data_IF_966162578162
#
_entry.id   IF_966162578162
#
_cell.length_a   1.000
_cell.length_b   1.000
_cell.length_c   1.000
_cell.angle_alpha   90.00
_cell.angle_beta   90.00
_cell.angle_gamma   90.00
#
_symmetry.space_group_name_H-M   'P 1'
#
loop_
_entity.id
_entity.type
_entity.pdbx_description
1 polymer ?
#
# COMPACT_ATOMS: atom_id res chain seq x y z
N UNK A 1 -12.50 -13.41 13.65
CA UNK A 1 -11.42 -14.17 14.27
C UNK A 1 -10.58 -14.59 13.90
N UNK A 2 -9.16 -14.41 13.96
CA UNK A 2 -7.67 -14.64 13.40
C UNK A 2 -7.52 -16.31 13.70
N UNK A 3 -7.03 -16.62 12.76
CA UNK A 3 -6.43 -17.82 12.60
C UNK A 3 -5.27 -18.29 11.98
N UNK A 4 -4.24 -18.81 12.21
CA UNK A 4 -3.09 -19.64 11.38
C UNK A 4 -2.91 -20.76 11.43
N UNK A 5 -2.14 -20.97 10.36
CA UNK A 5 -2.01 -22.55 10.19
C UNK A 5 -3.33 -23.21 9.70
N UNK A 6 -4.92 -22.60 9.90
CA UNK A 6 -6.16 -23.24 10.11
C UNK A 6 -6.39 -23.37 11.72
N UNK A 7 -5.87 -23.13 12.25
CA UNK A 7 -6.37 -23.35 13.80
C UNK A 7 -6.69 -21.36 14.36
N UNK A 8 -7.98 -20.88 15.32
CA UNK A 8 -8.19 -19.67 15.69
C UNK A 8 -6.87 -19.79 16.78
N UNK A 9 -6.34 -18.41 16.06
CA UNK A 9 -5.30 -17.84 17.66
C UNK A 9 -6.27 -17.09 18.54
N UNK A 10 -5.95 -17.61 19.70
CA UNK A 10 -5.87 -16.82 20.64
C UNK A 10 -4.92 -16.49 21.56
N UNK A 11 -4.28 -15.80 21.92
CA UNK A 11 -3.18 -15.16 22.59
C UNK A 11 -3.12 -15.49 24.03
N UNK A 12 -2.46 -15.79 24.70
CA UNK A 12 -2.29 -16.26 26.39
C UNK A 12 -3.33 -15.13 26.94
N UNK A 13 -4.60 -15.42 27.89
CA UNK A 13 -4.99 -14.64 28.62
C UNK A 13 -4.45 -13.45 29.84
N UNK A 14 -2.88 -14.10 30.18
CA UNK A 14 -2.35 -13.19 31.03
C UNK A 14 -1.66 -12.37 30.14
N UNK A 15 -1.60 -12.18 28.78
CA UNK A 15 -1.18 -11.15 28.25
C UNK A 15 -1.79 -9.80 27.85
N UNK A 16 -1.47 -8.61 28.27
CA UNK A 16 -2.26 -7.45 28.10
C UNK A 16 -2.28 -7.10 26.46
N UNK A 17 -3.31 -7.07 25.95
CA UNK A 17 -4.05 -6.26 24.56
C UNK A 17 -2.67 -5.98 23.29
N UNK A 18 -2.00 -5.38 24.29
CA UNK A 18 -0.72 -5.19 23.21
C UNK A 18 -0.03 -6.54 22.38
N UNK A 19 -0.01 -7.79 22.76
CA UNK A 19 0.49 -8.41 22.69
C UNK A 19 0.19 -9.45 21.79
N UNK A 20 -0.35 -9.12 21.08
CA UNK A 20 -1.26 -10.07 19.75
C UNK A 20 -0.60 -10.04 18.71
N UNK A 21 -0.06 -8.85 18.14
CA UNK A 21 1.11 -8.62 16.90
C UNK A 21 2.40 -9.37 17.10
N UNK A 22 2.47 -9.12 18.26
CA UNK A 22 4.07 -9.47 18.56
C UNK A 22 4.03 -11.26 18.48
N UNK A 23 3.28 -11.71 19.74
CA UNK A 23 2.81 -12.92 19.24
C UNK A 23 2.25 -13.66 18.06
N UNK A 24 1.89 -12.68 16.93
CA UNK A 24 2.05 -13.39 15.59
C UNK A 24 2.98 -13.32 14.47
N UNK A 25 3.98 -12.48 15.15
CA UNK A 25 5.37 -12.21 14.58
C UNK A 25 6.17 -12.78 15.25
N UNK A 26 5.76 -13.51 16.18
CA UNK A 26 7.08 -14.89 16.90
C UNK A 26 5.95 -16.29 15.96
N UNK A 27 4.68 -16.15 15.94
CA UNK A 27 4.36 -17.36 15.16
C UNK A 27 5.07 -18.07 14.63
N UNK A 28 5.37 -19.67 15.27
CA UNK A 28 6.44 -20.55 14.20
C UNK A 28 5.92 -20.85 12.50
N UNK A 29 4.91 -20.64 12.44
CA UNK A 29 4.23 -20.90 11.18
C UNK A 29 4.45 -19.21 10.33
N UNK A 30 4.21 -18.90 11.27
CA UNK A 30 4.12 -17.07 10.37
C UNK A 30 5.69 -16.54 10.43
N UNK A 31 6.59 -16.87 11.38
CA UNK A 31 7.90 -16.88 11.20
C UNK A 31 8.32 -17.32 10.08
N UNK A 32 8.22 -18.87 9.25
CA UNK A 32 8.41 -19.63 8.23
C UNK A 32 8.19 -19.28 7.30
N UNK A 33 6.68 -18.63 6.89
CA UNK A 33 6.22 -17.88 5.88
C UNK A 33 7.00 -16.65 5.50
N UNK A 34 7.18 -15.96 6.47
CA UNK A 34 7.87 -14.61 6.59
C UNK A 34 9.54 -14.86 5.95
N UNK A 35 10.39 -15.99 6.45
CA UNK A 35 11.44 -16.51 5.74
C UNK A 35 12.06 -17.03 4.85
N UNK A 36 10.32 -17.70 4.20
CA UNK A 36 10.14 -18.43 2.87
C UNK A 36 10.19 -16.52 1.50
N UNK A 37 9.16 -16.15 1.81
CA UNK A 37 8.80 -14.43 1.76
C UNK A 37 10.37 -13.82 1.34
N UNK A 38 11.03 -13.95 2.21
CA UNK A 38 12.81 -13.43 2.54
C UNK A 38 13.41 -14.13 1.39
N UNK A 39 13.60 -15.35 1.66
CA UNK A 39 14.40 -16.07 0.54
C UNK A 39 13.27 -15.94 -1.35
N UNK A 40 12.65 -15.71 -1.41
CA UNK A 40 12.41 -15.73 -2.68
C UNK A 40 13.01 -14.45 -3.60
N UNK A 41 13.44 -14.46 -4.89
CA UNK A 41 13.90 -13.20 -5.75
C UNK A 41 12.75 -12.32 -5.85
N UNK A 42 13.24 -10.63 -5.56
CA UNK A 42 12.44 -10.14 -6.15
C UNK A 42 12.07 -9.77 -7.25
N UNK A 43 10.83 -9.46 -7.71
CA UNK A 43 10.32 -9.21 -9.05
C UNK A 43 9.89 -7.75 -9.33
N UNK A 44 11.25 -7.71 -10.43
CA UNK A 44 11.16 -6.20 -10.82
C UNK A 44 10.16 -6.37 -12.36
N UNK A 45 9.24 -5.23 -12.26
CA UNK A 45 8.75 -4.99 -13.42
C UNK A 45 8.88 -3.83 -14.31
N UNK A 46 9.31 -3.79 -15.11
CA UNK A 46 9.58 -3.10 -15.97
C UNK A 46 8.78 -3.29 -17.21
N UNK A 47 8.99 -2.31 -17.96
CA UNK A 47 7.87 -2.21 -19.23
C UNK A 47 9.16 -2.13 -20.48
N UNK A 48 9.42 -3.58 -21.19
CA UNK A 48 10.20 -3.70 -21.76
C UNK A 48 9.56 -3.15 -23.17
N UNK A 49 10.76 -2.28 -23.46
CA UNK A 49 10.71 -1.87 -25.12
C UNK A 49 10.42 -2.49 -26.23
N UNK A 50 11.25 -4.08 -25.84
CA UNK A 50 12.18 -5.34 -26.86
C UNK A 50 10.62 -6.08 -26.70
N UNK A 51 9.52 -5.85 -28.14
CA UNK A 51 8.67 -6.36 -28.80
C UNK A 51 9.07 -7.30 -29.50
N UNK A 52 10.38 -8.17 -29.07
CA UNK A 52 10.80 -9.39 -30.06
C UNK A 52 11.23 -10.60 -29.64
N UNK A 53 11.31 -10.70 -28.24
CA UNK A 53 10.84 -12.22 -27.55
C UNK A 53 9.55 -12.48 -27.40
N UNK A 54 9.67 -13.86 -28.36
CA UNK A 54 8.74 -14.87 -28.16
C UNK A 54 7.49 -15.13 -26.84
N UNK A 55 6.05 -14.26 -27.55
CA UNK A 55 4.60 -14.30 -27.00
C UNK A 55 4.39 -14.55 -25.58
N UNK A 56 5.01 -14.05 -24.68
CA UNK A 56 4.83 -14.43 -23.28
C UNK A 56 3.39 -13.73 -23.35
N UNK A 57 2.34 -14.31 -22.76
CA UNK A 57 0.51 -13.70 -22.56
C UNK A 57 1.52 -12.39 -21.85
N UNK A 58 1.31 -10.84 -22.18
CA UNK A 58 1.43 -9.84 -21.22
C UNK A 58 0.53 -10.36 -19.74
N UNK A 59 1.01 -9.98 -18.46
CA UNK A 59 0.01 -10.53 -17.10
C UNK A 59 -0.27 -9.14 -17.09
N UNK A 60 -1.86 -9.16 -16.90
CA UNK A 60 -2.42 -8.41 -16.81
C UNK A 60 -2.60 -8.07 -15.57
N UNK A 61 -1.98 -6.79 -15.04
CA UNK A 61 -1.23 -6.15 -13.92
C UNK A 61 -2.51 -4.90 -13.27
N UNK A 62 -2.19 -5.01 -11.94
CA UNK A 62 -3.20 -3.49 -11.58
C UNK A 62 -2.03 -3.43 -10.27
N UNK A 63 -1.75 -2.12 -10.29
CA UNK A 63 -0.50 -1.63 -9.60
C UNK A 63 -1.66 -0.51 -8.17
N UNK A 64 -1.15 -0.08 -6.95
CA UNK A 64 -2.56 0.54 -6.02
C UNK A 64 -1.04 1.58 -5.80
N UNK A 65 -1.60 2.59 -5.27
CA UNK A 65 -0.42 3.81 -4.37
C UNK A 65 -0.75 3.75 -3.19
N UNK A 66 0.19 4.14 -2.19
CA UNK A 66 -0.08 4.78 -1.03
C UNK A 66 -1.36 5.27 -0.95
N UNK A 67 -2.14 4.50 -0.03
CA UNK A 67 -3.60 5.25 0.52
C UNK A 67 -4.92 4.60 -0.53
N UNK A 68 -4.57 3.86 -1.59
CA UNK A 68 -5.68 3.32 -2.79
C UNK A 68 -5.81 1.69 -2.18
N UNK A 69 -6.75 1.31 -2.79
CA UNK A 69 -7.53 -0.15 -2.73
C UNK A 69 -7.87 -0.37 -3.87
N UNK A 70 -7.64 -1.62 -4.58
CA UNK A 70 -8.64 -2.39 -5.24
C UNK A 70 -8.73 -3.79 -4.86
N UNK A 71 -10.29 -3.97 -5.77
CA UNK A 71 -10.43 -5.74 -5.69
C UNK A 71 -10.47 -5.89 -7.00
N UNK A 72 -10.25 -7.21 -7.35
CA UNK A 72 -9.61 -7.55 -8.46
C UNK A 72 -9.96 -8.92 -8.61
N UNK A 73 -11.07 -9.43 -9.57
CA UNK A 73 -11.38 -10.85 -10.24
C UNK A 73 -10.25 -11.32 -10.87
N UNK A 74 -9.73 -12.53 -10.32
CA UNK A 74 -9.09 -13.43 -11.62
C UNK A 74 -9.26 -13.95 -12.59
N UNK A 75 -10.58 -13.79 -13.11
CA UNK A 75 -10.87 -13.42 -14.08
C UNK A 75 -10.54 -12.64 -15.35
N UNK A 76 -10.11 -11.77 -14.72
CA UNK A 76 -10.08 -10.26 -15.00
C UNK A 76 -8.22 -9.98 -15.47
N UNK A 77 -7.86 -10.07 -14.23
CA UNK A 77 -6.50 -9.59 -13.66
C UNK A 77 -5.46 -11.15 -13.44
N UNK A 78 -4.19 -11.20 -13.70
CA UNK A 78 -3.21 -11.94 -13.75
C UNK A 78 -2.46 -11.91 -11.90
N UNK A 79 -2.73 -10.07 -12.23
CA UNK A 79 -1.20 -9.90 -10.98
C UNK A 79 -1.94 -8.69 -10.15
N UNK A 80 -1.96 -8.12 -9.17
CA UNK A 80 -2.15 -7.45 -8.33
C UNK A 80 -1.28 -6.84 -7.37
N UNK A 81 -0.76 -6.02 -7.02
CA UNK A 81 0.51 -5.47 -6.40
C UNK A 81 0.72 -3.56 -5.98
N UNK A 82 1.42 -3.58 -4.88
CA UNK A 82 2.00 -1.79 -4.23
C UNK A 82 3.46 -2.11 -4.31
N UNK A 83 4.24 -1.08 -4.25
CA UNK A 83 5.63 -1.08 -3.61
C UNK A 83 5.46 0.45 -3.26
N UNK A 84 6.75 0.83 -2.42
CA UNK A 84 7.32 2.38 -2.18
C UNK A 84 6.80 2.26 -0.61
N UNK A 85 6.44 1.07 -0.28
CA UNK A 85 6.04 0.83 1.46
C UNK A 85 7.51 0.63 2.32
N UNK A 86 7.65 2.19 2.81
CA UNK A 86 8.62 2.48 3.65
C UNK A 86 7.97 1.96 5.00
N UNK A 87 7.21 3.19 5.82
CA UNK A 87 6.82 2.86 7.20
C UNK A 87 5.32 2.29 6.80
N UNK A 88 4.55 2.34 5.29
CA UNK A 88 2.80 1.87 5.11
C UNK A 88 3.32 0.61 4.98
N UNK A 89 2.08 -0.29 5.36
CA UNK A 89 2.03 -1.93 5.33
C UNK A 89 0.85 -1.76 3.81
N UNK A 90 1.56 -2.59 3.39
CA UNK A 90 0.25 -3.13 2.13
C UNK A 90 -0.13 -4.73 2.62
N UNK A 91 -1.36 -4.47 2.19
CA UNK A 91 -2.65 -5.97 3.05
C UNK A 91 -3.58 -6.57 1.64
N UNK A 92 -3.22 -7.57 1.57
CA UNK A 92 -4.01 -8.28 0.99
C UNK A 92 -4.97 -9.28 1.32
N UNK A 93 -6.23 -9.11 1.00
CA UNK A 93 -7.36 -10.28 1.80
C UNK A 93 -7.86 -10.94 0.30
N UNK A 94 -7.83 -12.69 0.37
CA UNK A 94 -8.34 -13.13 -0.48
C UNK A 94 -9.71 -14.04 0.24
N UNK A 95 -10.87 -14.40 -0.88
CA UNK A 95 -11.77 -14.60 -0.70
C UNK A 95 -11.47 -16.15 -1.55
N UNK A 96 -11.35 -17.25 -0.60
CA UNK A 96 -10.85 -18.40 -1.24
C UNK A 96 -11.83 -19.29 -2.05
N UNK A 97 -12.91 -18.79 -1.72
CA UNK A 97 -14.24 -19.39 -2.73
C UNK A 97 -14.31 -18.60 -3.70
N UNK A 98 -14.45 -17.79 -4.00
CA UNK A 98 -14.56 -16.99 -5.03
C UNK A 98 -13.40 -16.91 -5.83
N UNK A 99 -11.91 -16.81 -5.40
CA UNK A 99 -10.75 -16.31 -6.06
C UNK A 99 -10.46 -14.88 -6.00
N UNK A 100 -11.42 -13.90 -5.24
CA UNK A 100 -11.31 -12.53 -5.64
C UNK A 100 -10.14 -12.32 -4.77
N UNK A 101 -9.54 -11.09 -4.93
CA UNK A 101 -8.75 -10.40 -4.04
C UNK A 101 -8.80 -8.85 -3.94
N UNK A 102 -9.22 -8.64 -2.39
CA UNK A 102 -8.44 -7.27 -2.24
C UNK A 102 -7.16 -6.52 -1.73
N UNK A 103 -6.55 -6.12 -2.82
CA UNK A 103 -4.96 -5.32 -2.52
C UNK A 103 -5.39 -3.80 -1.94
N UNK A 104 -4.65 -3.19 -0.66
CA UNK A 104 -4.40 -1.80 0.18
C UNK A 104 -3.45 -1.83 0.28
N UNK A 105 -2.43 -0.58 0.45
CA UNK A 105 -1.56 0.00 0.69
C UNK A 105 -1.79 0.78 1.65
N UNK A 106 -1.70 0.78 3.06
CA UNK A 106 -2.11 1.70 4.48
C UNK A 106 -1.42 2.53 4.41
N UNK A 107 -1.33 3.67 5.39
CA UNK A 107 -0.50 4.69 5.50
C UNK A 107 -0.29 5.29 6.59
N UNK A 108 -1.42 4.79 7.53
CA UNK A 108 -1.86 5.74 8.49
C UNK A 108 -3.06 4.94 9.07
N UNK A 109 -2.86 4.29 10.59
CA UNK A 109 -3.77 3.87 11.59
C UNK A 109 -5.23 4.46 11.17
N UNK A 110 -5.75 5.26 10.71
CA UNK A 110 -7.06 5.85 11.08
C UNK A 110 -7.85 5.61 9.64
N UNK A 111 -6.83 4.95 8.82
CA UNK A 111 -7.65 4.45 7.62
C UNK A 111 -8.17 3.22 7.80
N UNK A 112 -7.67 2.28 8.33
CA UNK A 112 -7.60 1.05 8.86
C UNK A 112 -9.40 0.42 8.66
N UNK A 113 -9.93 0.62 10.10
CA UNK A 113 -11.25 0.52 10.26
C UNK A 113 -11.79 0.82 8.69
N UNK A 114 -12.22 2.11 8.23
CA UNK A 114 -12.87 1.97 6.98
C UNK A 114 -12.34 1.35 6.02
N UNK A 115 -10.98 1.17 5.76
CA UNK A 115 -10.42 0.49 4.73
C UNK A 115 -10.73 -1.28 4.39
N UNK A 116 -10.83 -1.50 5.71
CA UNK A 116 -11.06 -2.86 5.85
C UNK A 116 -12.50 -3.42 5.44
N UNK A 117 -13.04 -2.58 5.73
CA UNK A 117 -14.90 -2.39 5.72
C UNK A 117 -15.07 -1.85 3.57
N UNK A 118 -14.53 -1.01 3.03
CA UNK A 118 -14.32 -0.77 1.98
C UNK A 118 -13.86 -2.33 0.92
N UNK A 119 -12.61 -2.78 1.39
CA UNK A 119 -12.48 -4.12 0.67
C UNK A 119 -13.16 -5.13 1.29
N UNK A 120 -13.67 -5.20 2.57
CA UNK A 120 -14.71 -6.94 3.25
C UNK A 120 -15.56 -6.70 1.96
N UNK A 121 -16.32 -5.47 1.99
CA UNK A 121 -17.85 -5.02 1.32
C UNK A 121 -17.89 -5.70 -0.20
N UNK A 122 -16.56 -5.94 -1.01
CA UNK A 122 -16.44 -6.40 -2.37
C UNK A 122 -16.15 -7.58 -2.52
N UNK A 123 -15.34 -8.48 -1.57
CA UNK A 123 -15.18 -9.92 -1.33
C UNK A 123 -15.87 -10.89 -0.20
N UNK A 124 -16.79 -10.01 0.50
CA UNK A 124 -17.46 -11.04 1.22
C UNK A 124 -18.97 -11.24 0.65
N UNK A 125 -19.56 -12.02 0.90
CA UNK A 125 -21.05 -12.59 0.74
C UNK A 125 -21.29 -11.81 2.30
N UNK A 126 -22.61 -11.08 2.71
CA UNK A 126 -23.14 -11.06 3.82
C UNK A 126 -23.49 -12.65 5.12
N UNK A 127 -23.37 -13.80 4.28
CA UNK A 127 -23.82 -14.68 5.37
C UNK A 127 -22.35 -15.81 5.11
N UNK A 128 -21.58 -15.35 5.04
CA UNK A 128 -20.33 -16.30 4.25
C UNK A 128 -19.15 -16.79 5.67
N UNK A 129 -19.19 -18.16 5.94
CA UNK A 129 -18.16 -18.49 7.67
C UNK A 129 -17.05 -18.45 6.53
N UNK A 130 -16.80 -18.01 5.31
CA UNK A 130 -15.50 -18.52 4.34
C UNK A 130 -14.27 -17.64 5.15
N UNK A 131 -13.23 -18.81 5.14
CA UNK A 131 -12.02 -18.06 5.33
C UNK A 131 -11.01 -17.46 4.67
N UNK A 132 -10.90 -16.16 4.84
CA UNK A 132 -10.14 -15.47 4.11
C UNK A 132 -8.78 -15.18 4.56
N UNK A 133 -7.63 -15.61 3.29
CA UNK A 133 -6.69 -15.42 3.37
C UNK A 133 -6.14 -14.07 3.18
N UNK A 134 -4.92 -13.82 4.35
CA UNK A 134 -4.82 -12.41 4.95
C UNK A 134 -3.10 -12.50 4.46
N UNK A 135 -2.43 -11.73 3.88
CA UNK A 135 -1.00 -11.08 3.81
C UNK A 135 -0.93 -9.80 4.20
N UNK A 136 0.22 -9.42 5.18
CA UNK A 136 1.10 -8.42 5.21
C UNK A 136 2.41 -8.24 5.45
N UNK A 137 2.88 -7.21 4.55
CA UNK A 137 3.96 -6.56 4.28
C UNK A 137 4.31 -5.32 4.10
N UNK A 138 5.74 -5.16 4.44
CA UNK A 138 5.79 -3.13 4.50
C UNK A 138 6.68 -3.13 5.90
N UNK A 139 6.33 -1.82 6.50
CA UNK A 139 6.96 -1.44 7.23
C UNK A 139 8.18 -1.86 7.97
N UNK A 140 9.07 -1.02 9.16
CA UNK A 140 9.91 -1.91 9.62
C UNK A 140 10.83 -1.49 10.56
N UNK A 141 11.37 -1.38 11.45
CA UNK A 141 11.60 -1.10 13.02
C UNK A 141 12.07 0.34 13.12
N UNK A 142 11.29 1.66 12.90
CA UNK A 142 11.42 2.60 12.25
C UNK A 142 12.22 3.53 13.80
N UNK A 143 11.63 2.91 14.76
CA UNK A 143 12.51 3.70 15.71
C UNK A 143 13.52 3.59 16.11
N UNK A 144 14.33 4.95 15.08
CA UNK A 144 15.71 4.84 15.77
C UNK A 144 16.26 5.64 16.90
N UNK A 145 17.30 4.39 17.66
CA UNK A 145 17.84 4.50 18.83
C UNK A 145 18.78 5.85 19.08
N UNK A 146 18.63 6.63 17.86
CA UNK A 146 18.78 8.34 17.50
C UNK A 146 18.43 9.89 18.19
N UNK A 147 17.73 8.97 19.05
CA UNK A 147 17.25 10.55 19.61
C UNK A 147 17.73 10.98 21.26
N UNK A 148 19.13 10.89 21.60
CA UNK A 148 19.08 11.39 22.94
C UNK A 148 18.71 13.16 23.32
N UNK A 149 18.17 13.49 22.61
CA UNK A 149 18.20 15.20 22.82
C UNK A 149 16.26 15.83 22.41
N UNK A 150 15.37 15.14 22.40
CA UNK A 150 14.40 15.82 21.63
C UNK A 150 13.05 15.62 22.96
N UNK A 151 13.05 16.88 23.23
CA UNK A 151 11.71 17.34 24.14
C UNK A 151 10.62 16.58 24.46
N UNK A 152 9.91 16.81 25.64
CA UNK A 152 8.96 15.81 25.72
C UNK A 152 7.44 15.95 25.12
N UNK A 153 7.49 16.74 23.72
CA UNK A 153 6.05 17.26 23.74
C UNK A 153 5.33 16.41 22.75
N UNK A 154 6.36 15.22 22.12
CA UNK A 154 5.70 14.06 21.21
C UNK A 154 5.99 12.61 21.04
N UNK A 155 4.91 12.66 21.69
CA UNK A 155 4.80 11.07 22.38
C UNK A 155 4.61 9.71 21.59
N UNK A 156 4.34 10.44 19.92
CA UNK A 156 4.02 9.67 18.76
C UNK A 156 5.18 9.38 17.90
N UNK A 157 6.48 10.38 18.31
CA UNK A 157 8.15 9.85 18.21
C UNK A 157 8.59 8.26 18.86
N UNK A 158 7.87 7.90 19.77
CA UNK A 158 8.65 6.59 20.29
C UNK A 158 8.08 5.51 20.12
N UNK A 159 7.05 5.40 19.24
CA UNK A 159 6.71 4.18 18.94
C UNK A 159 6.90 3.76 17.31
N UNK A 160 7.73 4.86 16.95
CA UNK A 160 7.63 4.99 15.37
C UNK A 160 6.22 5.10 14.53
N UNK A 161 6.42 4.93 12.99
CA UNK A 161 4.81 4.91 12.03
C UNK A 161 4.63 3.35 11.66
N UNK A 162 5.71 2.25 11.66
CA UNK A 162 5.28 1.39 11.34
C UNK A 162 4.29 0.72 12.66
N UNK A 163 4.98 0.33 13.59
CA UNK A 163 4.65 -0.23 14.92
C UNK A 163 2.82 -0.23 15.03
N UNK A 164 2.55 1.07 15.09
CA UNK A 164 1.17 1.65 15.17
C UNK A 164 0.31 1.22 14.70
N UNK A 165 0.71 1.46 13.06
CA UNK A 165 -0.40 1.04 11.80
C UNK A 165 -0.49 -0.58 11.89
N UNK A 166 0.99 -1.26 11.80
CA UNK A 166 0.55 -2.94 11.91
C UNK A 166 -0.48 -3.46 13.37
N UNK A 167 -0.18 -3.03 14.44
CA UNK A 167 -0.95 -2.85 15.54
C UNK A 167 -2.47 -2.41 15.12
N UNK A 168 -2.61 -1.58 14.54
CA UNK A 168 -4.12 -1.30 14.34
C UNK A 168 -4.78 -2.35 13.22
N UNK A 169 -3.92 -3.21 12.47
CA UNK A 169 -4.11 -3.41 11.63
C UNK A 169 -4.95 -4.83 12.11
N UNK A 170 -3.70 -5.62 12.64
CA UNK A 170 -3.98 -6.76 13.46
C UNK A 170 -5.05 -6.63 14.72
N UNK A 171 -5.29 -5.37 15.28
CA UNK A 171 -6.46 -5.08 16.14
C UNK A 171 -7.62 -5.21 15.45
N UNK A 172 -7.87 -4.10 14.64
CA UNK A 172 -8.55 -4.24 13.03
C UNK A 172 -9.47 -5.62 13.12
N UNK A 173 -8.91 -6.75 12.53
CA UNK A 173 -8.91 -8.12 12.24
C UNK A 173 -9.74 -8.73 12.95
N UNK A 174 -8.99 -8.72 14.33
CA UNK A 174 -9.65 -9.26 15.72
C UNK A 174 -10.99 -9.04 16.14
N UNK A 175 -11.26 -8.04 16.10
CA UNK A 175 -12.75 -7.73 16.53
C UNK A 175 -13.75 -7.78 15.65
N UNK A 176 -13.36 -7.84 14.46
CA UNK A 176 -14.22 -8.20 13.36
C UNK A 176 -14.86 -9.85 13.35
N UNK A 177 -15.98 -9.54 12.55
CA UNK A 177 -16.65 -11.02 12.48
C UNK A 177 -16.24 -11.79 11.47
N UNK A 178 -15.51 -11.35 10.60
CA UNK A 178 -15.05 -12.57 9.55
C UNK A 178 -14.00 -12.98 10.00
N UNK A 179 -13.87 -14.59 9.30
CA UNK A 179 -12.33 -15.37 9.48
C UNK A 179 -11.87 -14.96 8.61
N UNK A 180 -10.38 -14.89 9.46
CA UNK A 180 -9.15 -14.04 8.64
C UNK A 180 -8.25 -15.36 8.96
N UNK A 181 -7.39 -15.98 7.84
CA UNK A 181 -6.14 -16.65 8.11
C UNK A 181 -5.10 -15.97 7.69
N UNK A 182 -4.20 -15.49 8.77
CA UNK A 182 -2.92 -15.00 8.16
C UNK A 182 -1.95 -15.74 7.59
N UNK A 183 -1.55 -15.38 6.50
CA UNK A 183 -0.94 -16.38 5.44
C UNK A 183 0.82 -16.13 5.65
N UNK A 184 0.79 -14.86 5.97
CA UNK A 184 1.97 -14.10 5.67
C UNK A 184 1.82 -12.83 6.88
N UNK A 185 3.09 -12.72 7.34
CA UNK A 185 3.15 -11.76 8.32
C UNK A 185 4.35 -10.91 8.28
N UNK A 186 5.08 -10.04 6.89
CA UNK A 186 6.34 -9.91 6.69
C UNK A 186 6.60 -8.47 7.59
N UNK A 187 6.22 -7.72 8.30
CA UNK A 187 6.29 -6.34 8.94
C UNK A 187 6.83 -6.23 10.05
N UNK A 188 7.94 -5.01 10.38
CA UNK A 188 8.51 -4.80 11.36
C UNK A 188 9.96 -5.50 11.52
N UNK A 189 10.31 -5.95 12.65
CA UNK A 189 11.87 -6.50 12.75
C UNK A 189 11.97 -7.49 11.45
N UNK A 190 10.40 -8.12 11.14
CA UNK A 190 10.61 -9.33 9.90
C UNK A 190 11.16 -8.98 8.66
N UNK A 191 10.74 -7.47 8.20
CA UNK A 191 10.84 -6.72 7.17
C UNK A 191 12.18 -5.74 7.34
N UNK A 192 13.19 -5.32 8.53
CA UNK A 192 13.84 -4.73 8.90
C UNK A 192 15.38 -5.46 8.33
N UNK A 193 16.31 -4.54 7.94
CA UNK A 193 17.54 -4.57 7.20
C UNK A 193 18.61 -3.15 8.10
N UNK A 194 19.43 -3.51 8.41
CA UNK A 194 20.82 -2.02 8.37
C UNK A 194 20.96 -1.87 7.10
N UNK A 195 20.68 -0.65 6.78
CA UNK A 195 21.69 0.21 5.49
C UNK A 195 23.47 -0.06 5.58
N UNK A 196 24.12 0.55 4.45
CA UNK A 196 25.50 0.53 4.78
C UNK A 196 25.76 1.65 5.78
N UNK A 197 25.29 2.41 6.38
CA UNK A 197 24.93 3.92 7.40
C UNK A 197 25.03 3.34 8.59
N UNK A 198 24.38 2.22 8.85
CA UNK A 198 23.52 1.55 9.82
C UNK A 198 22.35 2.00 10.32
N UNK A 199 21.90 2.77 9.01
CA UNK A 199 20.20 3.13 9.46
C UNK A 199 19.06 1.89 9.67
N UNK A 200 18.44 1.25 10.26
CA UNK A 200 17.52 0.82 9.91
C UNK A 200 16.41 0.88 8.37
N UNK A 201 16.21 0.05 7.97
CA UNK A 201 15.07 -0.01 6.59
C UNK A 201 14.72 -0.80 5.91
N UNK A 202 13.57 -1.35 5.45
CA UNK A 202 12.96 -2.03 5.12
C UNK A 202 13.74 -3.04 3.89
N UNK A 203 13.19 -4.27 3.94
CA UNK A 203 14.14 -5.34 3.34
C UNK A 203 13.39 -5.24 2.28
N UNK A 204 12.21 -5.06 1.88
CA UNK A 204 11.39 -5.03 0.82
C UNK A 204 10.40 -4.09 0.99
N UNK A 205 10.12 -3.08 -0.43
CA UNK A 205 9.33 -2.10 -0.37
C UNK A 205 7.73 -2.62 -1.10
N UNK A 206 7.56 -3.37 -1.57
CA UNK A 206 6.39 -3.81 -2.35
C UNK A 206 6.42 -5.30 -2.05
N UNK A 207 5.28 -5.81 -2.90
CA UNK A 207 4.94 -7.28 -2.92
C UNK A 207 3.45 -7.18 -4.21
N UNK A 208 3.31 -8.38 -4.72
CA UNK A 208 2.98 -8.85 -6.08
C UNK A 208 1.69 -9.78 -5.47
N UNK A 209 0.73 -9.96 -6.01
CA UNK A 209 -0.12 -11.11 -5.70
C UNK A 209 -0.19 -11.91 -6.95
N UNK A 210 -0.18 -13.11 -6.83
CA UNK A 210 -1.18 -13.82 -7.81
C UNK A 210 -2.08 -14.21 -8.11
N UNK A 211 -3.01 -13.64 -8.62
CA UNK A 211 -4.59 -13.68 -8.34
C UNK A 211 -4.95 -15.60 -8.51
N UNK A 212 -4.49 -16.03 -9.41
CA UNK A 212 -4.87 -17.62 -9.95
C UNK A 212 -4.76 -18.61 -8.31
N UNK A 213 -3.93 -17.78 -8.15
CA UNK A 213 -3.49 -18.91 -6.45
C UNK A 213 -3.53 -18.31 -5.33
N UNK A 214 -3.64 -16.98 -5.35
CA UNK A 214 -3.17 -15.95 -4.01
C UNK A 214 -2.03 -15.77 -3.37
N UNK A 215 -0.70 -16.16 -4.28
CA UNK A 215 0.72 -16.25 -3.84
C UNK A 215 1.42 -14.85 -3.79
N UNK A 216 2.61 -14.76 -2.97
CA UNK A 216 2.97 -13.51 -3.09
C UNK A 216 4.16 -13.47 -3.20
N UNK A 217 4.98 -12.24 -3.83
CA UNK A 217 5.93 -12.49 -4.41
C UNK A 217 6.62 -11.06 -3.67
N UNK A 218 7.56 -10.55 -3.12
CA UNK A 218 8.49 -9.31 -3.57
C UNK A 218 8.45 -8.64 -4.58
N UNK A 219 8.35 -7.78 -4.61
CA UNK A 219 8.12 -6.86 -5.61
C UNK A 219 8.29 -5.32 -6.01
N UNK A 220 9.33 -4.68 -6.90
CA UNK A 220 9.63 -3.56 -7.33
C UNK A 220 8.57 -3.12 -8.96
N UNK A 221 8.58 -1.41 -8.54
CA UNK A 221 7.80 -1.19 -9.84
C UNK A 221 8.26 -0.46 -10.12
N UNK A 222 9.04 -0.19 -11.70
CA UNK A 222 9.22 1.00 -12.03
C UNK A 222 8.45 2.05 -12.66
N UNK A 223 8.36 3.19 -13.20
CA UNK A 223 7.31 4.34 -13.85
C UNK A 223 6.46 4.02 -13.87
N UNK A 224 6.72 3.24 -15.41
CA UNK A 224 5.98 2.33 -16.74
C UNK A 224 4.83 2.04 -15.80
N UNK A 225 5.25 1.05 -15.05
CA UNK A 225 4.62 -0.16 -14.88
C UNK A 225 3.77 0.57 -13.33
N UNK A 226 3.77 1.36 -13.12
CA UNK A 226 2.93 2.39 -11.94
C UNK A 226 1.74 3.10 -12.10
N UNK A 227 1.53 2.71 -13.62
CA UNK A 227 0.54 3.84 -14.45
C UNK A 227 -1.14 2.86 -14.33
N UNK A 228 -2.35 3.34 -15.00
CA UNK A 228 -2.21 4.51 -15.33
C UNK A 228 -2.25 6.25 -14.12
N UNK A 229 -2.19 7.23 -15.03
CA UNK A 229 -2.60 8.45 -14.04
C UNK A 229 -1.46 8.65 -12.89
N UNK A 230 -0.23 8.01 -12.49
CA UNK A 230 0.49 8.07 -11.83
C UNK A 230 1.03 9.34 -11.19
N UNK A 231 0.82 10.49 -11.79
CA UNK A 231 0.67 11.97 -11.27
C UNK A 231 -0.24 12.30 -10.45
N UNK A 232 -1.57 12.42 -11.11
CA UNK A 232 -2.73 12.15 -10.30
C UNK A 232 -3.04 11.99 -9.10
N UNK A 233 -3.18 10.23 -9.47
CA UNK A 233 -2.91 9.44 -8.18
C UNK A 233 -2.48 9.76 -7.14
N UNK A 234 -0.81 10.01 -7.51
CA UNK A 234 -0.05 10.81 -6.37
C UNK A 234 -0.60 11.69 -5.66
N UNK A 235 -1.05 12.67 -6.41
CA UNK A 235 -1.51 14.04 -5.56
C UNK A 235 -3.28 13.63 -5.43
N UNK A 236 -3.42 12.73 -5.74
CA UNK A 236 -4.98 12.36 -4.75
C UNK A 236 -4.78 12.28 -3.43
N UNK A 237 -3.52 11.18 -3.18
CA UNK A 237 -3.18 11.04 -1.95
C UNK A 237 -2.90 12.38 -1.06
N UNK A 238 -1.93 13.24 -1.43
CA UNK A 238 -1.88 14.24 -0.34
C UNK A 238 -3.22 14.84 -0.84
N UNK A 239 -4.05 15.37 -1.52
CA UNK A 239 -5.12 16.19 -1.68
C UNK A 239 -6.13 15.89 -0.76
N UNK A 240 -6.18 14.53 -0.90
CA UNK A 240 -7.29 13.76 0.60
C UNK A 240 -6.96 14.21 1.81
N UNK A 241 -6.20 14.51 2.24
CA UNK A 241 -5.34 14.77 4.07
C UNK A 241 -6.58 16.11 4.21
N UNK A 242 -6.80 17.00 2.89
CA UNK A 242 -7.20 18.20 3.06
C UNK A 242 -8.62 18.06 3.05
N UNK A 243 -9.68 16.61 2.21
CA UNK A 243 -10.66 16.43 2.32
C UNK A 243 -11.33 15.84 3.38
N UNK A 244 -12.22 16.16 4.21
CA UNK A 244 -13.41 15.66 5.38
C UNK A 244 -13.46 14.30 4.59
N UNK A 245 -14.09 14.51 3.53
CA UNK A 245 -14.75 13.28 2.92
C UNK A 245 -13.93 11.91 2.73
N UNK A 246 -12.55 12.17 2.80
CA UNK A 246 -11.81 11.30 2.67
C UNK A 246 -10.83 10.90 3.70
N UNK A 247 -10.76 11.36 4.95
CA UNK A 247 -9.87 12.10 5.64
C UNK A 247 -9.54 10.54 6.28
N UNK A 248 -10.45 9.54 6.17
CA UNK A 248 -10.28 7.84 7.46
C UNK A 248 -10.47 6.86 5.84
N UNK A 249 -10.53 7.15 4.86
CA UNK A 249 -11.32 5.93 3.91
C UNK A 249 -10.32 5.53 2.97
N UNK A 250 -9.69 4.51 2.71
CA UNK A 250 -9.16 4.29 0.97
C UNK A 250 -9.57 4.76 0.07
N UNK A 251 -8.65 5.25 -0.81
CA UNK A 251 -9.02 5.67 -2.01
C UNK A 251 -9.51 4.67 -3.30
N UNK A 252 -10.52 4.32 -3.20
CA UNK A 252 -10.87 3.79 -4.30
C UNK A 252 -10.40 4.43 -6.23
N UNK A 253 -9.72 3.31 -6.49
CA UNK A 253 -9.06 3.68 -7.58
C UNK A 253 -9.66 2.48 -8.99
N UNK A 254 -10.48 1.19 -8.93
CA UNK A 254 -10.53 0.48 -9.86
C UNK A 254 -11.54 -0.25 -9.73
N UNK A 255 -12.52 -0.14 -11.04
CA UNK A 255 -13.85 -0.48 -10.67
C UNK A 255 -13.86 -2.50 -11.79
N UNK A 256 -13.99 -3.37 -10.39
CA UNK A 256 -13.53 -4.50 -10.71
C UNK A 256 -14.22 -5.05 -11.86
N UNK A 257 -15.23 -5.23 -12.02
CA UNK A 257 -16.54 -6.24 -13.26
C UNK A 257 -15.98 -5.37 -14.62
N UNK A 258 -15.19 -4.32 -14.47
CA UNK A 258 -14.91 -4.10 -16.04
C UNK A 258 -13.48 -3.88 -16.46
N UNK A 259 -12.61 -4.52 -15.60
CA UNK A 259 -11.12 -4.10 -15.66
C UNK A 259 -10.66 -2.36 -15.61
N UNK A 260 -11.22 -1.59 -15.14
CA UNK A 260 -11.02 -0.31 -15.26
C UNK A 260 -10.16 0.63 -14.34
N UNK A 261 -9.55 0.96 -14.53
CA UNK A 261 -8.93 2.57 -13.60
C UNK A 261 -10.28 3.43 -13.67
N UNK A 262 -10.63 3.85 -12.77
CA UNK A 262 -11.90 5.19 -12.43
C UNK A 262 -10.98 6.15 -11.37
N UNK A 263 -10.43 7.00 -12.14
CA UNK A 263 -9.58 7.91 -10.54
C UNK A 263 -10.61 8.88 -10.44
N UNK A 264 -11.27 8.90 -9.10
CA UNK A 264 -12.56 9.86 -8.71
C UNK A 264 -11.65 11.34 -8.91
N UNK A 265 -12.73 12.12 -8.94
CA UNK A 265 -12.04 13.89 -8.55
C UNK A 265 -11.83 14.03 -7.71
N UNK A 266 -10.30 14.76 -7.11
CA UNK A 266 -9.84 15.27 -5.98
C UNK A 266 -9.63 17.03 -6.15
N UNK A 267 -9.97 17.42 -5.33
CA UNK A 267 -10.01 19.02 -4.93
C UNK A 267 -8.78 19.34 -4.37
N UNK A 268 -7.99 19.81 -5.11
CA UNK A 268 -6.38 21.12 -4.31
C UNK A 268 -7.04 22.69 -4.75
N UNK A 269 -6.19 23.18 -3.51
CA UNK A 269 -6.36 24.32 -3.33
C UNK A 269 -5.35 25.41 -3.89
N UNK A 270 -5.57 26.58 -3.93
CA UNK A 270 -4.11 27.94 -3.97
C UNK A 270 -3.49 27.83 -2.95
N UNK A 271 -3.58 27.05 -1.53
CA UNK A 271 -2.97 26.92 -0.25
C UNK A 271 -2.03 25.74 -0.79
N UNK A 272 -2.02 24.41 -1.58
CA UNK A 272 -1.44 23.16 -1.93
C UNK A 272 -0.19 23.74 -2.61
N UNK A 273 -0.86 24.93 -3.86
CA UNK A 273 0.23 25.17 -5.00
C UNK A 273 1.14 26.16 -4.57
N UNK A 274 1.01 26.91 -3.04
CA UNK A 274 1.79 27.89 -2.37
C UNK A 274 2.72 26.43 -1.80
N UNK A 275 2.31 26.18 -1.45
CA UNK A 275 3.19 24.80 -0.41
C UNK A 275 4.33 24.20 -1.77
N UNK A 276 3.32 23.83 -2.60
CA UNK A 276 4.44 23.12 -3.98
C UNK A 276 5.38 24.15 -4.39
N UNK A 277 5.32 25.18 -4.11
CA UNK A 277 5.78 26.41 -4.83
C UNK A 277 7.16 26.68 -3.44
N UNK A 278 7.00 26.42 -2.72
CA UNK A 278 7.89 26.65 -1.35
C UNK A 278 8.64 25.62 -1.37
N UNK A 279 8.05 24.13 -1.53
CA UNK A 279 8.39 22.95 -1.40
C UNK A 279 9.78 22.46 -2.73
N UNK A 280 9.57 23.23 -3.97
CA UNK A 280 10.23 22.98 -4.71
C UNK A 280 11.80 23.90 -4.98
N UNK A 281 11.70 24.70 -4.03
CA UNK A 281 13.14 25.59 -3.91
C UNK A 281 13.67 25.11 -2.68
N UNK A 282 13.68 24.00 -1.93
CA UNK A 282 14.43 23.25 -0.80
C UNK A 282 15.18 21.99 -1.97
N UNK A 283 16.31 22.04 -1.25
CA UNK A 283 17.31 20.67 -1.40
C UNK A 283 16.79 19.24 -1.34
N UNK A 284 17.39 18.54 -1.80
CA UNK A 284 17.03 17.31 -2.03
C UNK A 284 16.75 16.89 -0.56
N UNK A 285 17.93 17.26 0.57
CA UNK A 285 18.08 16.63 1.93
C UNK A 285 17.01 17.60 2.43
N UNK A 286 16.38 18.60 2.20
CA UNK A 286 15.68 19.44 2.96
C UNK A 286 14.14 18.50 2.42
N UNK A 287 13.94 18.39 1.19
CA UNK A 287 12.44 17.89 1.19
C UNK A 287 12.35 16.30 1.90
N UNK A 288 13.37 15.54 1.65
CA UNK A 288 13.62 14.13 2.27
C UNK A 288 13.28 14.49 3.83
N UNK A 289 14.12 15.02 4.61
CA UNK A 289 13.29 15.51 6.00
C UNK A 289 12.25 16.23 6.33
N UNK A 290 11.60 16.76 5.46
CA UNK A 290 10.19 17.36 5.22
C UNK A 290 9.25 16.60 5.07
N UNK A 291 9.29 15.70 4.23
CA UNK A 291 8.19 14.61 3.66
C UNK A 291 7.90 13.62 3.54
N UNK A 292 9.16 13.32 3.92
CA UNK A 292 9.12 11.34 4.20
C UNK A 292 9.06 10.85 5.79
N UNK A 293 8.31 10.10 6.11
CA UNK A 293 8.52 9.55 7.08
C UNK A 293 9.42 9.07 7.69
N UNK A 294 10.44 8.27 6.71
CA UNK A 294 11.40 8.05 6.92
C UNK A 294 12.86 7.96 5.88
N UNK A 295 13.06 9.35 5.74
CA UNK A 295 14.46 9.94 5.23
C UNK A 295 15.64 8.82 5.05
N UNK A 296 16.03 8.57 5.98
CA UNK A 296 17.21 6.95 5.47
C UNK A 296 16.62 6.05 4.50
N UNK A 297 15.82 5.78 4.52
CA UNK A 297 15.04 4.63 3.72
C UNK A 297 14.21 4.68 2.60
N UNK A 298 13.45 5.57 2.19
CA UNK A 298 13.30 6.29 1.14
C UNK A 298 13.90 5.69 -0.32
N UNK A 299 13.09 5.40 -1.54
CA UNK A 299 13.88 5.08 -2.68
C UNK A 299 14.55 6.35 -3.28
N UNK A 300 15.72 5.71 -4.40
CA UNK A 300 16.13 7.28 -5.20
C UNK A 300 15.46 8.05 -5.60
N UNK A 301 14.52 7.80 -6.64
CA UNK A 301 13.29 8.77 -7.03
C UNK A 301 12.48 9.05 -6.32
N UNK A 302 12.12 8.80 -4.87
CA UNK A 302 11.50 9.82 -3.75
C UNK A 302 11.48 11.34 -4.28
N UNK A 303 12.26 12.23 -3.93
CA UNK A 303 13.03 13.07 -4.04
C UNK A 303 12.02 13.82 -5.48
N UNK A 304 12.75 12.87 -6.95
CA UNK A 304 11.53 12.95 -8.62
C UNK A 304 10.64 13.01 -8.14
N UNK A 305 9.99 12.21 -7.95
CA UNK A 305 8.63 11.61 -7.87
C UNK A 305 7.87 12.82 -7.04
N UNK A 306 8.17 13.15 -6.34
CA UNK A 306 7.66 14.28 -5.49
C UNK A 306 7.84 15.96 -5.97
N UNK A 307 8.69 16.81 -6.78
CA UNK A 307 8.93 17.34 -7.28
C UNK A 307 8.32 17.16 -8.82
N UNK A 308 7.84 16.18 -9.30
CA UNK A 308 7.13 15.87 -10.77
C UNK A 308 5.34 16.54 -9.98
N UNK A 309 5.43 16.10 -8.74
CA UNK A 309 3.99 16.43 -8.23
C UNK A 309 3.65 17.67 -7.89
N UNK A 310 4.66 18.07 -7.58
CA UNK A 310 4.76 20.05 -7.02
C UNK A 310 4.65 20.65 -8.81
N UNK A 311 5.49 20.27 -9.71
CA UNK A 311 5.54 20.82 -10.78
C UNK A 311 4.06 20.65 -11.49
N UNK A 312 3.25 19.48 -11.29
CA UNK A 312 1.98 19.20 -11.98
C UNK A 312 1.04 20.76 -11.05
N UNK A 313 1.39 20.42 -9.80
CA UNK A 313 0.26 21.43 -9.15
C UNK A 313 0.25 22.92 -8.69
N UNK A 314 1.47 23.35 -9.90
CA UNK A 314 2.38 24.67 -9.95
C UNK A 314 1.34 24.91 -11.38
N UNK A 315 1.72 24.52 -12.31
CA UNK A 315 0.99 24.29 -13.91
C UNK A 315 0.02 24.11 -13.89
N UNK A 316 -0.53 23.47 -13.17
CA UNK A 316 -2.28 22.56 -13.20
C UNK A 316 -2.98 23.54 -11.94
N UNK A 317 -2.69 24.69 -11.39
CA UNK A 317 -3.69 25.35 -10.23
C UNK A 317 -5.04 25.07 -9.88
N UNK A 318 -5.79 24.84 -11.59
CA UNK A 318 -7.38 24.49 -11.14
C UNK A 318 -7.61 23.21 -11.38
N UNK A 319 -7.87 22.39 -10.20
CA UNK A 319 -7.82 21.13 -10.45
C UNK A 319 -9.48 20.65 -11.14
N UNK A 320 -10.19 21.38 -11.61
CA UNK A 320 -11.21 21.37 -13.00
C UNK A 320 -10.33 21.46 -14.22
N UNK A 321 -9.61 21.53 -14.37
CA UNK A 321 -8.68 21.26 -15.96
C UNK A 321 -8.49 20.07 -15.90
N UNK A 322 -8.14 18.73 -14.55
CA UNK A 322 -7.35 18.21 -14.73
C UNK A 322 -8.97 17.04 -14.73
N UNK A 323 -9.81 17.45 -13.82
CA UNK A 323 -11.40 16.59 -13.43
C UNK A 323 -12.59 17.66 -13.96
N UNK A 324 -12.32 17.58 -15.91
CA UNK A 324 -13.92 18.22 -16.19
C UNK A 324 -15.07 18.45 -15.87
N UNK A 325 -16.02 19.37 -15.76
CA UNK A 325 -17.23 18.53 -15.02
C UNK A 325 -17.29 17.90 -14.06
N UNK A 326 -16.28 17.98 -13.51
CA UNK A 326 -16.32 16.78 -12.23
C UNK A 326 -16.62 15.55 -12.06
N UNK A 327 -15.96 14.54 -13.28
CA UNK A 327 -16.16 13.45 -14.21
C UNK A 327 -14.81 13.11 -13.70
N UNK A 328 -15.09 11.22 -13.25
CA UNK A 328 -13.76 10.51 -13.22
C UNK A 328 -12.95 10.44 -14.34
N UNK A 329 -11.58 10.69 -14.17
CA UNK A 329 -10.99 9.73 -15.35
C UNK A 329 -10.43 8.10 -15.51
N UNK A 330 -11.52 8.17 -16.76
CA UNK A 330 -11.32 6.42 -16.55
C UNK A 330 -10.45 5.83 -17.62
N UNK A 331 -9.89 4.88 -17.24
CA UNK A 331 -8.93 4.37 -18.00
C UNK A 331 -9.17 2.62 -18.46
N UNK A 332 -8.94 2.47 -19.38
CA UNK A 332 -9.23 1.03 -20.21
C UNK A 332 -8.37 0.14 -20.13
N UNK A 333 -7.64 -0.97 -20.16
CA UNK A 333 -7.00 -1.97 -20.80
C UNK A 333 -7.30 -1.90 -22.26
N UNK A 334 -6.24 -1.91 -23.09
CA UNK A 334 -5.75 -2.52 -24.41
C UNK A 334 -5.42 -4.14 -24.22
N UNK A 335 -5.84 -4.52 -25.29
CA UNK A 335 -5.35 -6.07 -25.80
C UNK A 335 -3.82 -6.32 -25.43
N UNK A 336 -2.58 -5.19 -26.05
CA UNK A 336 -1.56 -5.16 -25.59
C UNK A 336 -1.17 -4.86 -23.88
N UNK A 337 -2.62 -4.87 -23.23
CA UNK A 337 -2.11 -5.25 -21.95
C UNK A 337 -1.91 -3.48 -21.00
N UNK A 338 -1.47 -2.14 -21.74
CA UNK A 338 -1.26 -1.00 -21.50
C UNK A 338 -2.94 -0.29 -21.05
N UNK A 339 -2.97 0.78 -20.41
CA UNK A 339 -3.85 1.36 -20.25
C UNK A 339 -4.05 2.43 -20.83
N UNK A 340 -5.24 2.75 -21.47
CA UNK A 340 -5.47 4.36 -21.91
C UNK A 340 -6.85 5.00 -21.78
N UNK A 341 -6.90 6.04 -21.82
CA UNK A 341 -7.63 7.08 -21.18
C UNK A 341 -9.17 6.39 -22.51
N UNK A 342 -10.36 6.12 -21.58
CA UNK A 342 -11.17 6.41 -22.09
C UNK A 342 -12.33 8.01 -22.30
N UNK A 343 -12.79 8.52 -22.78
CA UNK A 343 -13.22 9.64 -23.00
C UNK A 343 -14.60 9.29 -21.83
#
# INVERSE_FOLDING_TARGET
>A
MIYVAGVPFSPDESSQGTDTLIALMEHPDLVSASNSFKSTAEKKFSVSEDSNSVKSKISKSVYIFQKEFATVDPALVDLVGTDEATTCVGISIRNCRTGMISLAHMDFPNVVENGLSQMLSLITDRDSDTLLDVHLVGGFDDISSQHPNLAPKNRKKLEGYSYPLCAKIIETLRIRSENFQIRTLHVLGQNTKLNTEGFACPIFHGFVVDTSNGSITPASFDRKSRCPDEIVRRIRVTASFEDPNLSHKLLDTYETNSDNFVIAPCVWTIRQKRIATTLQRLSDIEILLTCSSSPSAEAPDFVDNERRKWDYLIRNPNWRETFPSEQPRRFQRTPDGNWVSSL
#
